data_IF_667104837255
#
_entry.id   IF_667104837255
#
_cell.length_a   1.000
_cell.length_b   1.000
_cell.length_c   1.000
_cell.angle_alpha   90.00
_cell.angle_beta   90.00
_cell.angle_gamma   90.00
#
_symmetry.space_group_name_H-M   'P 1'
#
loop_
_entity.id
_entity.type
_entity.pdbx_description
1 polymer ?
#
# COMPACT_ATOMS: atom_id res chain seq x y z
N UNK A 1 -28.57 19.98 -3.47
CA UNK A 1 -27.85 19.65 -4.27
C UNK A 1 -26.52 18.60 -4.35
N UNK A 2 -26.78 17.44 -3.51
CA UNK A 2 -25.71 16.52 -2.96
C UNK A 2 -25.03 15.67 -4.39
N UNK A 3 -24.47 16.15 -5.24
CA UNK A 3 -24.20 14.92 -6.71
C UNK A 3 -23.19 13.87 -5.75
N UNK A 4 -23.70 12.42 -6.66
CA UNK A 4 -22.82 11.50 -7.09
C UNK A 4 -21.41 11.14 -6.28
N UNK A 5 -21.20 10.08 -5.70
CA UNK A 5 -20.17 9.34 -5.69
C UNK A 5 -20.35 8.22 -6.32
N UNK A 6 -21.15 7.89 -7.58
CA UNK A 6 -19.79 7.12 -8.74
C UNK A 6 -19.66 6.15 -7.62
N UNK A 7 -20.04 4.61 -7.87
CA UNK A 7 -19.54 3.44 -8.03
C UNK A 7 -18.17 3.38 -8.24
N UNK A 8 -17.10 3.58 -7.96
CA UNK A 8 -15.62 3.68 -8.80
C UNK A 8 -15.58 2.31 -9.01
N UNK A 9 -15.29 2.14 -10.16
CA UNK A 9 -15.06 0.82 -10.74
C UNK A 9 -13.36 0.83 -10.15
N UNK A 10 -12.84 -0.13 -9.03
CA UNK A 10 -12.18 -0.24 -8.49
C UNK A 10 -10.72 -0.97 -9.70
N UNK A 11 -10.14 -0.11 -10.67
CA UNK A 11 -9.01 -0.04 -11.09
C UNK A 11 -7.89 -0.41 -10.32
N UNK A 12 -6.87 -1.43 -10.59
CA UNK A 12 -5.48 -1.19 -9.85
C UNK A 12 -4.65 -0.20 -10.63
N UNK A 13 -4.29 0.68 -9.96
CA UNK A 13 -3.00 1.18 -10.22
C UNK A 13 -1.70 0.73 -10.36
N UNK A 14 -0.50 1.10 -11.05
CA UNK A 14 0.34 0.66 -11.39
C UNK A 14 1.76 1.54 -10.15
N UNK A 15 2.19 1.50 -9.50
CA UNK A 15 3.50 1.90 -8.90
C UNK A 15 4.44 1.57 -8.34
N UNK A 16 5.62 2.07 -8.76
CA UNK A 16 7.03 1.77 -8.54
C UNK A 16 7.70 2.04 -7.37
N UNK A 17 7.86 1.15 -6.62
CA UNK A 17 8.73 1.40 -4.92
C UNK A 17 10.45 0.91 -5.06
N UNK A 18 11.44 2.23 -4.46
CA UNK A 18 12.34 1.45 -4.26
C UNK A 18 12.28 0.39 -2.88
N UNK A 19 12.88 -0.71 -3.20
CA UNK A 19 13.40 -1.52 -1.69
C UNK A 19 14.39 -1.97 -1.99
N UNK A 20 14.60 -2.76 -0.34
CA UNK A 20 16.36 -3.12 -0.45
C UNK A 20 15.91 -4.61 -1.28
N UNK A 21 17.04 -5.38 -1.71
CA UNK A 21 17.18 -6.83 -2.43
C UNK A 21 16.38 -7.53 -1.72
N UNK A 22 17.26 -7.61 -0.26
CA UNK A 22 16.92 -8.67 0.66
C UNK A 22 15.60 -8.61 1.30
N UNK A 23 14.54 -7.69 1.60
CA UNK A 23 13.55 -7.24 1.98
C UNK A 23 12.16 -7.84 0.49
N UNK A 24 12.94 -7.13 -0.50
CA UNK A 24 11.84 -7.69 -1.72
C UNK A 24 11.80 -9.77 -2.36
N UNK A 25 13.04 -10.14 -1.70
CA UNK A 25 13.37 -11.76 -1.70
C UNK A 25 12.65 -11.94 -1.03
N UNK A 26 12.65 -11.86 0.31
CA UNK A 26 11.87 -12.24 1.53
C UNK A 26 9.96 -12.19 1.56
N UNK A 27 9.79 -11.47 0.94
CA UNK A 27 8.45 -10.74 0.10
C UNK A 27 8.28 -12.29 -0.80
N UNK A 28 9.17 -12.51 -1.58
CA UNK A 28 8.65 -13.25 -2.58
C UNK A 28 8.81 -14.94 -2.33
N UNK A 29 9.51 -15.06 -1.30
CA UNK A 29 9.64 -16.26 -0.52
C UNK A 29 8.25 -16.21 0.20
N UNK A 30 8.02 -15.56 1.20
CA UNK A 30 7.14 -15.76 1.43
C UNK A 30 5.49 -15.78 1.14
N UNK A 31 5.47 -14.94 -0.31
CA UNK A 31 4.30 -15.16 -1.64
C UNK A 31 4.55 -16.34 -2.06
N UNK A 32 5.18 -16.90 -2.03
CA UNK A 32 5.57 -18.80 -2.96
C UNK A 32 5.05 -19.31 -1.63
N UNK A 33 5.45 -19.45 -0.74
CA UNK A 33 5.02 -20.39 0.39
C UNK A 33 3.93 -20.45 0.59
N UNK A 34 3.38 -19.40 0.95
CA UNK A 34 1.67 -18.91 0.94
C UNK A 34 0.80 -18.99 -0.19
N UNK A 35 1.03 -19.34 -1.54
CA UNK A 35 0.32 -18.99 -2.81
C UNK A 35 -0.49 -20.30 -2.48
N UNK A 36 -0.81 -21.26 -1.76
CA UNK A 36 -1.55 -22.24 -1.65
C UNK A 36 -2.80 -21.93 -0.70
N UNK A 37 -3.83 -23.10 -0.90
CA UNK A 37 -4.62 -22.71 0.13
C UNK A 37 -3.99 -22.90 1.71
N UNK A 38 -4.92 -21.96 2.65
CA UNK A 38 -6.02 -21.79 2.43
C UNK A 38 -5.51 -19.87 2.45
N UNK A 39 -4.50 -19.41 2.02
CA UNK A 39 -4.16 -18.01 2.05
C UNK A 39 -4.49 -17.49 0.38
N UNK A 40 -3.92 -18.56 -0.61
CA UNK A 40 -3.84 -17.62 -1.57
C UNK A 40 -3.26 -16.44 -2.04
N UNK A 41 -1.94 -16.23 -1.16
CA UNK A 41 -1.43 -14.90 -1.29
C UNK A 41 -0.58 -14.57 -2.83
N UNK A 42 -0.82 -13.64 -2.72
CA UNK A 42 0.02 -13.08 -3.77
C UNK A 42 1.02 -11.71 -3.34
N UNK A 43 1.86 -11.26 -4.38
CA UNK A 43 2.62 -10.36 -3.97
C UNK A 43 2.26 -8.87 -4.05
N UNK A 44 0.68 -8.84 -4.53
CA UNK A 44 0.03 -7.42 -4.68
C UNK A 44 -0.57 -8.03 -3.18
N UNK A 45 -1.63 -8.73 -2.88
CA UNK A 45 -2.24 -8.90 -1.54
C UNK A 45 -1.22 -8.25 -0.29
N UNK A 46 -0.23 -9.04 -0.40
CA UNK A 46 0.60 -8.74 0.38
C UNK A 46 0.96 -7.22 1.01
N UNK A 47 1.18 -7.05 -0.32
CA UNK A 47 2.10 -5.61 -0.35
C UNK A 47 0.27 -4.07 0.11
N UNK A 48 -0.93 -4.84 -0.53
CA UNK A 48 -1.89 -4.03 0.38
C UNK A 48 -2.33 -3.97 1.33
N UNK A 49 -1.68 -5.37 1.98
CA UNK A 49 -2.65 -5.80 3.49
C UNK A 49 -1.62 -4.30 4.19
N UNK A 50 0.02 -5.14 3.71
CA UNK A 50 1.38 -4.49 4.38
C UNK A 50 0.55 -2.61 4.75
N UNK A 51 0.69 -1.82 3.45
CA UNK A 51 0.32 -0.77 3.48
C UNK A 51 -1.19 -0.32 4.26
N UNK A 52 -2.28 -1.26 4.13
CA UNK A 52 -3.21 -0.80 4.83
C UNK A 52 -3.02 -0.88 6.57
N UNK A 53 -2.32 -1.97 6.81
CA UNK A 53 -1.72 -2.11 8.24
C UNK A 53 -1.04 -1.14 8.89
N UNK A 54 0.29 -0.19 8.14
CA UNK A 54 1.24 0.42 8.54
C UNK A 54 0.25 1.77 8.26
N UNK A 55 -0.57 2.00 7.55
CA UNK A 55 -1.53 3.64 7.23
C UNK A 55 -2.73 3.65 8.60
N UNK A 56 -2.87 2.52 9.04
CA UNK A 56 -3.95 2.18 10.25
C UNK A 56 -3.06 2.59 11.65
N UNK A 57 -1.56 1.97 11.76
CA UNK A 57 -1.27 2.42 12.77
C UNK A 57 -0.73 3.75 12.86
N UNK A 58 -0.50 4.73 11.59
CA UNK A 58 0.12 5.81 11.55
C UNK A 58 -1.46 6.77 11.67
N UNK A 59 -2.49 6.37 11.42
CA UNK A 59 -3.89 7.12 12.13
C UNK A 59 -3.91 6.92 13.41
N UNK A 60 -3.73 5.71 14.07
CA UNK A 60 -3.99 5.77 15.26
C UNK A 60 -3.02 6.60 16.43
N UNK A 61 -1.27 6.13 15.52
CA UNK A 61 -0.36 7.35 16.23
C UNK A 61 -0.42 8.71 16.02
N UNK A 62 -0.71 9.14 14.73
CA UNK A 62 -0.09 10.63 15.09
C UNK A 62 -1.95 11.47 13.98
N UNK A 63 -2.61 10.74 14.11
CA UNK A 63 -4.13 11.46 13.74
C UNK A 63 -5.27 11.45 14.60
N UNK A 64 -5.29 10.24 16.06
CA UNK A 64 -6.09 9.87 16.63
C UNK A 64 -7.42 9.30 15.74
N UNK A 65 -6.65 8.53 15.07
CA UNK A 65 -7.44 7.02 14.35
C UNK A 65 -8.02 7.88 12.98
N UNK A 66 -8.11 9.50 12.48
CA UNK A 66 -8.77 9.62 11.73
C UNK A 66 -8.14 9.59 10.69
N UNK A 67 -8.90 10.08 9.51
CA UNK A 67 -8.29 9.82 8.16
C UNK A 67 -7.30 10.95 8.14
N UNK A 68 -5.95 10.72 7.15
CA UNK A 68 -5.68 11.83 6.72
C UNK A 68 -6.00 13.08 5.62
N UNK A 69 -5.86 14.10 5.92
CA UNK A 69 -6.17 15.33 5.15
C UNK A 69 -5.80 14.89 3.48
N UNK A 70 -6.81 15.32 2.36
CA UNK A 70 -6.22 14.94 1.15
C UNK A 70 -4.75 16.22 0.71
N UNK A 71 -4.14 15.75 0.33
CA UNK A 71 -3.00 16.20 -0.11
C UNK A 71 -2.99 17.72 -0.91
N UNK A 72 -2.54 18.98 -0.36
CA UNK A 72 -2.39 19.87 -1.02
C UNK A 72 -1.61 20.13 -2.61
N UNK A 73 -0.85 19.11 -2.45
CA UNK A 73 0.29 19.49 -3.87
C UNK A 73 0.65 17.68 -4.02
N UNK A 74 1.11 17.34 -5.28
CA UNK A 74 1.64 16.30 -6.05
C UNK A 74 2.70 15.79 -5.12
N UNK A 75 2.69 14.58 -5.06
CA UNK A 75 4.24 13.79 -4.24
C UNK A 75 5.01 14.01 -5.24
N UNK A 76 6.34 14.89 -4.85
CA UNK A 76 7.22 15.47 -6.02
C UNK A 76 7.89 13.69 -6.48
N UNK A 77 7.61 13.35 -7.44
CA UNK A 77 8.76 12.37 -7.70
C UNK A 77 10.21 12.62 -8.05
N UNK A 78 10.61 12.09 -6.71
CA UNK A 78 12.24 12.00 -7.23
C UNK A 78 13.27 10.88 -6.58
N UNK A 79 14.24 10.42 -7.14
CA UNK A 79 14.91 9.43 -6.61
C UNK A 79 15.42 9.68 -4.85
N UNK A 80 15.31 8.68 -4.21
CA UNK A 80 15.83 8.85 -2.44
C UNK A 80 17.31 9.59 -2.46
N UNK A 81 17.27 10.45 -2.06
CA UNK A 81 18.78 10.86 -1.15
C UNK A 81 19.04 10.16 -1.14
N UNK A 82 20.53 9.62 -1.25
CA UNK A 82 21.20 8.22 -0.62
C UNK A 82 21.46 8.22 0.59
N UNK A 83 20.49 6.41 1.12
CA UNK A 83 21.01 6.01 2.15
C UNK A 83 21.96 4.75 2.27
#
# INVERSE_FOLDING_TARGET
MTKNSANSTQGKVRATLYLTPELLDEARNATVFLAGYPLRLTLTRLVEQALRAELARLKNAYNCGEEFPPRTEELKGGRPIAA
#
